data_IF_359063601064
#
_entry.id   IF_359063601064
#
_cell.length_a   1.000
_cell.length_b   1.000
_cell.length_c   1.000
_cell.angle_alpha   90.00
_cell.angle_beta   90.00
_cell.angle_gamma   90.00
#
_symmetry.space_group_name_H-M   'P 1'
#
loop_
_entity.id
_entity.type
_entity.pdbx_description
1 polymer ?
#
# COMPACT_ATOMS: atom_id res chain seq x y z
N UNK A 1 39.57 -7.85 37.76
CA UNK A 1 38.53 -8.48 38.15
C UNK A 1 37.17 -8.45 37.23
N UNK A 2 36.76 -7.91 36.21
CA UNK A 2 35.75 -7.89 35.03
C UNK A 2 35.12 -9.22 34.71
N UNK A 3 36.33 -9.73 34.39
CA UNK A 3 36.34 -11.19 33.28
C UNK A 3 35.90 -12.05 34.23
N UNK A 4 35.87 -12.21 35.43
CA UNK A 4 35.74 -13.45 36.41
C UNK A 4 34.04 -13.59 36.44
N UNK A 5 33.56 -12.38 36.52
CA UNK A 5 32.35 -11.77 37.10
C UNK A 5 31.10 -12.08 35.66
N UNK A 6 31.66 -11.86 34.62
CA UNK A 6 31.06 -11.85 33.13
C UNK A 6 30.73 -13.54 32.88
N UNK A 7 31.95 -14.32 33.16
CA UNK A 7 31.97 -16.11 33.29
C UNK A 7 30.93 -16.44 34.22
N UNK A 8 31.05 -16.45 35.84
CA UNK A 8 30.02 -16.89 36.54
C UNK A 8 28.75 -16.23 36.35
N UNK A 9 27.97 -15.19 35.81
CA UNK A 9 27.13 -15.00 35.16
C UNK A 9 26.42 -15.79 33.92
N UNK A 10 26.88 -15.83 33.26
CA UNK A 10 27.00 -16.62 32.00
C UNK A 10 26.56 -18.16 32.18
N UNK A 11 27.54 -18.53 33.13
CA UNK A 11 27.49 -20.32 33.41
C UNK A 11 26.20 -20.22 34.24
N UNK A 12 25.78 -19.43 35.05
CA UNK A 12 24.40 -19.88 36.07
C UNK A 12 23.60 -19.40 35.30
N UNK A 13 23.18 -18.37 34.39
CA UNK A 13 22.32 -18.41 33.23
C UNK A 13 22.00 -19.32 32.63
N UNK A 14 23.06 -20.19 31.84
CA UNK A 14 23.12 -21.58 30.87
C UNK A 14 22.41 -22.59 32.39
N UNK A 15 23.17 -22.37 33.14
CA UNK A 15 22.34 -23.06 33.91
C UNK A 15 20.90 -23.27 34.61
N UNK A 16 20.37 -22.05 34.40
CA UNK A 16 18.83 -21.66 34.87
C UNK A 16 17.94 -22.01 33.87
N UNK A 17 18.76 -21.86 32.57
CA UNK A 17 17.90 -21.98 30.86
C UNK A 17 17.65 -23.48 30.57
N UNK A 18 18.80 -24.59 31.10
CA UNK A 18 18.62 -26.09 30.92
C UNK A 18 18.16 -26.22 31.49
N UNK A 19 17.25 -26.15 33.04
CA UNK A 19 16.57 -26.63 34.05
C UNK A 19 15.09 -26.15 33.60
N UNK A 20 14.91 -25.27 32.14
CA UNK A 20 13.26 -24.87 32.00
C UNK A 20 12.78 -26.02 31.44
N UNK A 21 12.02 -25.63 31.38
CA UNK A 21 10.57 -26.62 30.33
C UNK A 21 10.93 -26.06 29.01
N UNK A 22 10.53 -26.97 27.83
CA UNK A 22 10.89 -27.09 26.32
C UNK A 22 9.66 -25.14 26.34
N UNK A 23 8.57 -25.60 26.71
CA UNK A 23 7.14 -24.10 26.56
C UNK A 23 8.67 -22.75 26.95
N UNK A 24 9.03 -22.98 28.33
CA UNK A 24 9.72 -21.76 28.61
C UNK A 24 10.79 -21.55 28.29
N UNK A 25 11.47 -22.23 27.16
CA UNK A 25 13.02 -22.43 26.67
C UNK A 25 12.37 -21.56 25.52
N UNK A 26 11.47 -22.09 24.75
CA UNK A 26 10.59 -21.50 24.09
C UNK A 26 10.47 -19.77 23.73
N UNK A 27 9.67 -19.46 24.92
CA UNK A 27 9.08 -18.45 25.25
C UNK A 27 10.65 -17.28 25.33
N UNK A 28 11.16 -17.90 25.56
CA UNK A 28 12.30 -17.12 26.37
C UNK A 28 13.28 -16.69 24.97
N UNK A 29 13.09 -17.94 24.30
CA UNK A 29 14.15 -17.46 22.81
C UNK A 29 13.03 -16.46 21.60
N UNK A 30 11.80 -16.42 21.40
CA UNK A 30 10.86 -15.45 21.51
C UNK A 30 11.24 -14.48 21.87
N UNK A 31 10.57 -13.99 23.35
CA UNK A 31 11.01 -12.80 23.61
C UNK A 31 12.65 -12.06 23.61
N UNK A 32 13.98 -12.88 23.50
CA UNK A 32 15.03 -12.37 23.11
C UNK A 32 15.02 -11.90 21.41
N UNK A 33 14.46 -12.90 20.88
CA UNK A 33 14.00 -12.24 19.26
C UNK A 33 13.78 -10.98 18.96
N UNK A 34 12.39 -10.98 19.32
CA UNK A 34 11.85 -9.36 19.58
C UNK A 34 12.51 -8.73 20.12
N UNK A 35 13.55 -9.16 21.32
CA UNK A 35 14.18 -7.86 21.50
C UNK A 35 15.54 -7.41 20.54
N UNK A 36 15.65 -8.26 20.38
CA UNK A 36 16.92 -8.34 19.29
C UNK A 36 16.42 -7.29 18.03
N UNK A 37 15.40 -7.22 17.44
CA UNK A 37 14.86 -6.85 16.22
C UNK A 37 13.99 -5.61 16.93
N UNK A 38 14.00 -5.15 17.95
CA UNK A 38 13.78 -4.08 18.53
C UNK A 38 15.36 -2.63 18.81
N UNK A 39 16.41 -3.81 19.13
CA UNK A 39 17.32 -3.06 19.11
C UNK A 39 18.06 -2.93 17.84
N UNK A 40 17.17 -3.67 16.39
CA UNK A 40 17.73 -3.25 15.17
C UNK A 40 18.82 -4.19 14.65
N UNK A 41 19.20 -5.63 16.02
CA UNK A 41 20.27 -6.34 15.75
C UNK A 41 19.34 -7.63 14.83
N UNK A 42 18.85 -7.64 13.83
CA UNK A 42 18.12 -8.64 12.95
C UNK A 42 19.57 -9.09 11.95
N UNK A 43 19.32 -10.58 12.42
CA UNK A 43 20.86 -10.85 11.61
C UNK A 43 20.48 -12.99 11.89
N UNK A 44 21.12 -13.43 11.24
CA UNK A 44 21.09 -15.17 11.17
C UNK A 44 21.01 -15.49 12.26
N UNK A 45 21.03 -15.58 13.16
CA UNK A 45 21.48 -16.22 14.94
C UNK A 45 19.48 -15.81 14.83
N UNK A 46 19.56 -14.35 14.99
CA UNK A 46 17.62 -13.93 15.47
C UNK A 46 16.83 -14.89 14.23
N UNK A 47 17.49 -15.28 12.59
CA UNK A 47 16.64 -16.11 11.94
C UNK A 47 16.31 -17.29 13.04
N UNK A 48 17.48 -18.07 12.92
CA UNK A 48 17.76 -19.58 14.17
C UNK A 48 17.11 -19.66 15.07
N UNK A 49 16.97 -18.11 15.79
CA UNK A 49 15.85 -18.35 16.96
C UNK A 49 14.71 -18.38 16.40
N UNK A 50 14.11 -17.85 15.37
CA UNK A 50 12.92 -17.84 15.22
C UNK A 50 12.52 -18.97 13.98
N UNK A 51 13.46 -19.91 13.94
CA UNK A 51 13.01 -21.61 13.35
C UNK A 51 13.33 -22.08 14.38
N UNK A 52 13.76 -22.40 15.18
CA UNK A 52 13.78 -23.58 16.45
C UNK A 52 12.52 -23.04 17.33
N UNK A 53 11.94 -21.88 17.19
CA UNK A 53 10.87 -21.76 17.90
C UNK A 53 9.42 -21.98 17.24
N UNK A 54 9.30 -22.19 15.94
CA UNK A 54 8.31 -22.51 15.00
C UNK A 54 8.48 -24.19 14.85
N UNK A 55 9.13 -24.38 15.42
CA UNK A 55 9.61 -26.15 14.97
C UNK A 55 8.95 -26.48 16.41
N UNK A 56 9.01 -25.71 17.34
CA UNK A 56 8.66 -26.36 18.65
C UNK A 56 7.05 -26.89 19.02
N UNK A 57 6.45 -27.88 18.79
CA UNK A 57 5.23 -28.61 19.22
C UNK A 57 4.57 -27.62 20.45
N UNK A 58 2.76 -27.48 20.35
CA UNK A 58 2.33 -27.38 21.42
C UNK A 58 2.55 -25.62 21.62
N UNK A 59 2.95 -25.13 21.04
CA UNK A 59 2.99 -23.67 21.03
C UNK A 59 1.41 -22.93 20.61
N UNK A 60 0.95 -21.63 21.55
CA UNK A 60 0.05 -21.40 21.20
C UNK A 60 0.21 -20.47 19.71
N UNK A 61 -1.35 -20.84 19.51
CA UNK A 61 -1.74 -20.42 17.85
C UNK A 61 -1.30 -18.45 17.75
N UNK A 62 -1.78 -17.61 19.13
CA UNK A 62 -1.24 -16.18 18.95
C UNK A 62 -0.18 -16.09 19.15
N UNK A 63 1.04 -17.10 19.88
CA UNK A 63 2.69 -16.66 19.80
C UNK A 63 3.29 -17.44 17.93
N UNK A 64 2.60 -18.34 17.56
CA UNK A 64 2.92 -18.31 16.81
C UNK A 64 2.55 -17.20 15.39
N UNK A 65 1.26 -16.76 15.45
CA UNK A 65 1.12 -15.68 14.86
C UNK A 65 2.11 -14.30 14.93
N UNK A 66 2.52 -14.05 16.27
CA UNK A 66 3.54 -13.03 16.87
C UNK A 66 5.15 -13.40 15.80
N UNK A 67 5.32 -14.46 16.45
CA UNK A 67 6.35 -15.32 15.46
C UNK A 67 6.64 -14.74 14.04
N UNK A 68 5.98 -15.25 13.91
CA UNK A 68 5.59 -15.29 12.41
C UNK A 68 5.56 -13.60 11.61
N UNK A 69 4.78 -12.65 12.20
CA UNK A 69 4.64 -11.48 12.19
C UNK A 69 5.66 -10.53 12.25
N UNK A 70 6.69 -10.75 13.12
CA UNK A 70 7.88 -10.14 13.50
C UNK A 70 9.29 -10.35 12.47
N UNK A 71 8.95 -11.85 12.64
CA UNK A 71 9.93 -11.82 11.30
C UNK A 71 10.00 -11.54 10.36
N UNK A 72 8.51 -11.95 9.33
CA UNK A 72 8.22 -11.16 8.41
C UNK A 72 8.88 -9.84 8.13
N UNK A 73 8.42 -8.47 9.05
CA UNK A 73 8.49 -7.43 9.64
C UNK A 73 10.24 -7.25 9.23
N UNK A 74 10.62 -7.69 9.96
CA UNK A 74 12.31 -8.15 10.18
C UNK A 74 13.20 -8.17 8.85
N UNK A 75 12.46 -8.98 8.30
CA UNK A 75 13.01 -9.72 6.96
C UNK A 75 13.04 -8.41 5.62
N UNK A 76 11.42 -7.86 5.76
CA UNK A 76 11.01 -7.14 4.88
C UNK A 76 11.58 -5.82 5.08
N UNK A 77 11.56 -5.14 6.24
CA UNK A 77 13.02 -4.16 6.97
C UNK A 77 14.25 -4.41 6.15
N UNK A 78 15.24 -5.80 6.68
CA UNK A 78 16.29 -6.15 6.77
C UNK A 78 16.50 -6.19 4.53
N UNK A 79 15.22 -6.62 3.98
CA UNK A 79 15.59 -6.48 2.51
C UNK A 79 15.25 -4.73 1.80
N UNK A 80 14.50 -4.24 2.58
CA UNK A 80 14.52 -2.46 2.43
C UNK A 80 16.09 -2.48 2.49
N UNK A 81 16.88 -2.16 3.04
CA UNK A 81 18.13 -1.59 3.51
C UNK A 81 18.99 -2.62 2.56
N UNK A 82 19.06 -3.80 1.99
CA UNK A 82 19.94 -4.31 1.06
C UNK A 82 19.53 -3.65 -0.19
N UNK A 83 18.26 -3.69 -0.93
CA UNK A 83 17.54 -2.81 -2.11
C UNK A 83 18.55 -1.54 -2.02
N UNK A 84 18.16 -0.73 -0.68
CA UNK A 84 18.69 0.76 -1.19
C UNK A 84 20.50 0.48 -1.54
N UNK A 85 21.40 -0.37 -0.30
CA UNK A 85 22.20 0.07 -1.05
C UNK A 85 22.78 -0.89 -2.17
N UNK A 86 22.10 -1.73 -2.63
CA UNK A 86 21.93 -2.26 -4.18
C UNK A 86 21.95 -1.48 -5.12
N UNK A 87 21.00 0.00 -4.85
CA UNK A 87 20.98 0.88 -5.91
C UNK A 87 21.85 1.82 -5.77
N UNK A 88 22.61 1.90 -4.44
CA UNK A 88 24.07 2.58 -4.30
C UNK A 88 25.05 2.39 -4.91
N UNK A 89 25.23 1.00 -5.71
CA UNK A 89 25.92 0.30 -5.99
C UNK A 89 25.70 0.34 -7.09
N UNK A 90 24.62 0.40 -7.98
CA UNK A 90 24.22 0.54 -9.72
C UNK A 90 24.41 1.65 -9.78
N UNK A 91 24.17 3.05 -8.72
CA UNK A 91 24.73 4.53 -9.06
C UNK A 91 26.09 4.81 -8.93
N UNK A 92 26.97 4.22 -8.10
CA UNK A 92 28.43 4.29 -8.28
C UNK A 92 28.73 3.81 -9.80
N UNK A 93 28.28 2.67 -10.21
CA UNK A 93 28.52 2.21 -11.64
C UNK A 93 27.91 2.52 -12.72
N UNK A 94 27.34 3.49 -12.12
CA UNK A 94 26.40 4.57 -13.26
C UNK A 94 27.49 6.04 -13.92
N UNK A 95 28.10 6.47 -12.61
CA UNK A 95 28.83 7.07 -12.55
C UNK A 95 30.08 6.84 -13.13
N UNK A 96 30.89 5.45 -13.23
CA UNK A 96 32.07 5.16 -13.93
C UNK A 96 31.82 4.75 -15.37
N UNK A 97 30.71 4.45 -16.06
CA UNK A 97 30.16 3.99 -17.13
C UNK A 97 29.19 4.03 -17.22
N UNK A 98 28.52 5.64 -18.06
CA UNK A 98 27.06 6.10 -18.29
C UNK A 98 26.65 5.20 -19.19
N UNK A 99 27.07 4.15 -20.07
CA UNK A 99 26.96 3.53 -21.56
C UNK A 99 27.08 2.38 -21.02
N UNK A 100 26.67 1.60 -19.75
CA UNK A 100 26.44 0.47 -19.49
C UNK A 100 25.17 -0.19 -19.59
N UNK A 101 24.67 -0.67 -20.74
CA UNK A 101 23.45 -1.44 -21.57
C UNK A 101 22.84 -1.86 -20.20
N UNK A 102 23.45 -2.80 -19.44
CA UNK A 102 22.78 -3.49 -18.24
C UNK A 102 21.99 -2.65 -17.45
N UNK A 103 22.65 -2.02 -17.00
CA UNK A 103 21.84 -0.78 -16.33
C UNK A 103 20.75 -0.14 -17.04
N UNK A 104 21.12 0.27 -17.91
CA UNK A 104 19.81 1.25 -18.93
C UNK A 104 19.03 0.12 -18.96
N UNK A 105 18.97 -0.97 -18.92
CA UNK A 105 17.62 -1.78 -19.51
C UNK A 105 17.02 -2.06 -18.16
N UNK A 106 17.69 -2.02 -17.06
CA UNK A 106 17.08 -2.53 -15.24
C UNK A 106 16.81 -0.73 -15.34
N UNK A 107 17.04 -0.11 -15.05
CA UNK A 107 16.28 1.01 -15.23
C UNK A 107 14.60 1.34 -16.16
N UNK A 108 15.24 1.06 -16.86
CA UNK A 108 14.15 1.23 -17.85
C UNK A 108 12.73 0.07 -17.98
N UNK A 109 13.20 -0.77 -16.71
CA UNK A 109 11.80 -1.49 -16.17
C UNK A 109 10.99 -1.60 -14.94
N UNK A 110 11.91 -0.15 -14.38
CA UNK A 110 11.09 0.30 -12.66
C UNK A 110 9.96 1.77 -12.56
N UNK A 111 10.03 2.12 -14.02
CA UNK A 111 9.55 3.27 -13.70
C UNK A 111 7.82 3.35 -14.44
N UNK A 112 6.92 3.07 -13.52
CA UNK A 112 5.94 3.41 -13.81
C UNK A 112 5.82 4.90 -13.51
N UNK A 113 6.28 5.80 -14.18
CA UNK A 113 6.30 7.25 -14.51
C UNK A 113 5.01 8.04 -13.42
N UNK A 114 4.24 7.56 -13.09
CA UNK A 114 3.26 7.70 -12.68
C UNK A 114 3.07 7.61 -11.16
N UNK A 115 3.63 6.76 -10.28
CA UNK A 115 3.49 6.56 -8.78
C UNK A 115 2.72 7.63 -7.85
N UNK A 116 4.12 8.69 -8.25
CA UNK A 116 4.04 9.51 -7.08
C UNK A 116 2.81 10.53 -7.63
N UNK A 117 2.15 10.43 -8.68
CA UNK A 117 1.54 11.68 -9.72
C UNK A 117 -0.18 10.86 -8.91
N UNK A 118 -0.64 12.14 -8.94
CA UNK A 118 -2.21 11.45 -8.09
C UNK A 118 -3.19 11.02 -9.20
N UNK A 119 -4.03 9.97 -9.02
CA UNK A 119 -4.77 9.11 -10.01
C UNK A 119 -5.19 9.50 -11.26
N UNK A 120 -5.85 11.23 -11.18
CA UNK A 120 -6.21 12.13 -12.26
C UNK A 120 -5.15 12.06 -13.39
N UNK A 121 -3.61 12.49 -13.39
CA UNK A 121 -2.89 12.62 -14.37
C UNK A 121 -2.24 11.04 -14.42
N UNK A 122 -2.33 10.10 -13.89
CA UNK A 122 -1.79 8.64 -14.14
C UNK A 122 -2.31 8.56 -15.59
N UNK A 123 -2.98 9.04 -16.98
CA UNK A 123 -3.92 8.11 -17.77
C UNK A 123 -4.61 10.07 -18.33
N UNK A 124 -4.03 9.97 -19.61
CA UNK A 124 -4.92 11.11 -20.55
C UNK A 124 -6.50 10.97 -19.97
N UNK A 125 -7.52 12.26 -20.61
CA UNK A 125 -8.31 12.07 -20.12
C UNK A 125 -9.29 11.67 -20.85
N UNK A 126 -9.34 11.55 -22.26
CA UNK A 126 -10.09 10.23 -22.78
C UNK A 126 -9.67 8.81 -22.41
N UNK A 127 -8.81 8.49 -21.51
CA UNK A 127 -9.05 6.99 -21.06
C UNK A 127 -9.99 7.40 -19.57
N UNK A 128 -9.75 8.11 -19.11
CA UNK A 128 -10.91 8.50 -17.62
C UNK A 128 -12.55 8.78 -18.27
N UNK A 129 -12.89 9.10 -19.35
CA UNK A 129 -14.15 9.37 -20.45
C UNK A 129 -14.54 7.87 -20.41
N UNK A 130 -13.73 7.05 -21.10
CA UNK A 130 -13.71 5.98 -21.28
C UNK A 130 -13.90 4.52 -20.10
N UNK A 131 -13.46 4.91 -19.23
CA UNK A 131 -13.68 4.04 -17.94
C UNK A 131 -14.53 4.91 -17.61
N UNK A 132 -15.43 5.63 -17.76
CA UNK A 132 -16.73 6.12 -16.95
C UNK A 132 -18.06 5.42 -17.93
N UNK A 133 -17.65 5.74 -19.17
CA UNK A 133 -18.60 4.83 -19.91
C UNK A 133 -19.22 3.52 -19.71
N UNK A 134 -17.80 2.92 -19.10
CA UNK A 134 -18.31 1.61 -18.79
C UNK A 134 -18.47 0.89 -17.24
N UNK A 135 -18.45 2.11 -16.35
CA UNK A 135 -19.16 1.77 -14.59
C UNK A 135 -20.47 2.99 -14.54
N UNK A 136 -21.18 1.73 -14.28
CA UNK A 136 -22.39 1.67 -13.91
C UNK A 136 -22.94 3.42 -13.11
N UNK A 137 -23.75 4.17 -13.66
CA UNK A 137 -24.32 5.54 -12.75
C UNK A 137 -24.10 5.53 -11.56
N UNK A 138 -24.64 4.37 -10.99
CA UNK A 138 -24.95 4.28 -9.55
C UNK A 138 -23.27 4.69 -9.16
N UNK A 139 -22.19 3.60 -9.53
CA UNK A 139 -20.63 3.77 -8.87
C UNK A 139 -20.09 5.30 -9.31
N UNK A 140 -20.77 5.99 -10.65
CA UNK A 140 -20.12 6.92 -10.94
C UNK A 140 -20.64 8.34 -9.91
N UNK A 141 -21.78 7.53 -9.16
CA UNK A 141 -21.81 8.91 -7.99
C UNK A 141 -20.98 9.51 -6.99
N UNK A 142 -20.41 8.29 -6.62
CA UNK A 142 -18.97 7.80 -5.67
C UNK A 142 -18.16 9.29 -5.97
N UNK A 143 -17.44 9.25 -7.93
CA UNK A 143 -17.04 9.94 -8.22
C UNK A 143 -17.16 11.69 -8.08
N UNK A 144 -18.38 11.97 -7.89
CA UNK A 144 -18.84 13.44 -7.28
C UNK A 144 -18.11 13.97 -6.10
N UNK A 145 -17.53 12.58 -5.41
CA UNK A 145 -16.67 13.54 -4.09
C UNK A 145 -15.37 13.46 -3.70
N UNK A 146 -14.89 12.50 -4.90
CA UNK A 146 -13.10 11.84 -4.88
C UNK A 146 -12.77 13.59 -5.17
N UNK A 147 -12.84 14.07 -6.28
CA UNK A 147 -12.07 15.14 -6.83
C UNK A 147 -12.63 15.85 -7.83
N UNK A 148 -12.10 17.20 -8.29
CA UNK A 148 -13.15 18.45 -9.30
C UNK A 148 -13.10 17.07 -10.40
N UNK A 149 -11.81 17.15 -10.72
CA UNK A 149 -11.45 15.95 -11.84
C UNK A 149 -12.70 14.55 -12.65
N UNK A 150 -12.67 13.99 -11.28
CA UNK A 150 -13.52 13.07 -11.26
C UNK A 150 -14.90 13.54 -11.17
N UNK A 151 -15.36 14.66 -10.51
CA UNK A 151 -16.77 15.21 -10.59
C UNK A 151 -17.50 15.48 -12.03
N UNK A 152 -16.39 16.62 -12.59
CA UNK A 152 -16.92 16.68 -13.80
C UNK A 152 -17.05 15.62 -14.94
N UNK A 153 -16.33 15.04 -15.20
CA UNK A 153 -16.30 13.93 -15.91
C UNK A 153 -17.68 12.94 -15.42
N UNK A 154 -17.87 12.72 -14.08
CA UNK A 154 -18.96 12.25 -13.47
C UNK A 154 -20.49 13.23 -13.48
N UNK A 155 -20.48 14.12 -13.77
CA UNK A 155 -21.88 14.95 -14.21
C UNK A 155 -21.88 14.77 -15.53
N UNK A 156 -21.28 14.53 -16.48
CA UNK A 156 -21.17 14.58 -17.85
C UNK A 156 -21.37 13.51 -18.21
N UNK A 157 -21.85 12.09 -17.46
CA UNK A 157 -22.00 10.94 -18.03
C UNK A 157 -23.52 10.28 -16.92
N UNK A 158 -23.74 10.97 -15.80
CA UNK A 158 -24.60 10.73 -15.01
C UNK A 158 -25.78 11.54 -15.57
N UNK A 159 -25.76 12.80 -15.85
CA UNK A 159 -26.61 13.82 -16.62
C UNK A 159 -27.03 13.97 -17.80
N UNK A 160 -25.84 13.37 -18.44
CA UNK A 160 -26.38 12.96 -20.21
C UNK A 160 -27.70 12.78 -20.35
N UNK A 161 -28.29 11.91 -19.78
CA UNK A 161 -30.04 11.95 -19.86
C UNK A 161 -30.44 11.84 -18.87
N UNK A 162 -31.52 13.55 -18.47
CA UNK A 162 -32.54 13.69 -17.66
C UNK A 162 -33.80 13.32 -17.92
N UNK A 163 -34.24 12.35 -17.68
CA UNK A 163 -35.93 11.65 -17.42
C UNK A 163 -36.97 12.33 -16.57
N UNK A 164 -37.54 13.23 -17.38
CA UNK A 164 -38.27 14.35 -16.78
C UNK A 164 -39.82 13.76 -16.92
N UNK A 165 -40.62 13.14 -15.88
CA UNK A 165 -41.85 13.44 -15.70
C UNK A 165 -42.55 14.09 -15.39
N UNK A 166 -43.08 14.29 -16.44
CA UNK A 166 -44.13 15.39 -16.44
C UNK A 166 -45.85 14.85 -15.75
N UNK A 167 -46.05 14.60 -14.38
CA UNK A 167 -47.50 14.68 -14.00
C UNK A 167 -49.01 14.32 -14.93
N UNK A 168 -49.81 13.81 -14.50
CA UNK A 168 -50.76 13.72 -15.70
C UNK A 168 -51.80 14.52 -15.74
N UNK A 169 -51.90 15.54 -14.74
CA UNK A 169 -52.04 17.30 -15.47
C UNK A 169 -51.33 18.09 -16.51
N UNK A 170 -52.41 18.20 -17.43
CA UNK A 170 -51.79 19.31 -18.81
C UNK A 170 -51.01 20.78 -17.95
N UNK A 171 -51.34 20.84 -17.27
CA UNK A 171 -50.47 22.42 -17.12
C UNK A 171 -49.17 22.46 -16.35
N UNK A 172 -48.86 21.08 -15.80
CA UNK A 172 -47.74 20.88 -15.41
C UNK A 172 -46.54 20.32 -16.57
N UNK A 173 -47.57 19.58 -17.29
CA UNK A 173 -46.62 19.67 -19.06
C UNK A 173 -46.73 20.70 -19.74
N UNK A 174 -47.64 21.58 -19.58
CA UNK A 174 -47.57 23.05 -20.21
C UNK A 174 -46.20 24.02 -19.33
N UNK A 175 -46.19 24.50 -18.30
CA UNK A 175 -44.95 24.83 -17.25
C UNK A 175 -43.88 23.83 -17.47
N UNK A 176 -43.79 22.87 -17.66
CA UNK A 176 -42.68 21.96 -18.16
C UNK A 176 -41.88 22.28 -19.09
N UNK A 177 -42.94 22.31 -20.11
CA UNK A 177 -42.27 23.23 -21.89
C UNK A 177 -41.53 24.34 -22.05
N UNK A 178 -42.67 25.39 -21.56
CA UNK A 178 -42.60 26.15 -21.10
C UNK A 178 -40.73 26.77 -20.24
N UNK A 179 -40.31 26.11 -19.54
CA UNK A 179 -39.04 26.00 -18.46
C UNK A 179 -37.71 25.67 -19.86
N UNK A 180 -38.07 24.60 -20.60
CA UNK A 180 -36.87 23.97 -21.48
C UNK A 180 -36.80 25.04 -22.99
N UNK A 181 -38.28 25.53 -23.24
CA UNK A 181 -38.10 26.80 -23.87
C UNK A 181 -37.25 28.52 -23.61
N UNK A 182 -37.29 28.35 -22.20
CA UNK A 182 -36.79 29.55 -21.70
C UNK A 182 -34.88 29.53 -21.36
N UNK A 183 -34.70 27.71 -20.93
CA UNK A 183 -33.33 27.56 -20.90
C UNK A 183 -32.63 27.37 -22.62
N UNK A 184 -33.25 27.29 -23.30
CA UNK A 184 -33.21 27.13 -24.58
C UNK A 184 -32.30 28.33 -25.16
N UNK A 185 -33.40 29.36 -24.79
CA UNK A 185 -33.14 30.58 -25.18
C UNK A 185 -32.47 31.11 -24.58
N UNK A 186 -31.84 31.02 -23.31
CA UNK A 186 -30.45 31.48 -22.29
C UNK A 186 -29.03 31.87 -23.10
N UNK A 187 -28.78 32.67 -23.63
CA UNK A 187 -27.66 32.60 -23.58
C UNK A 187 -26.19 32.24 -22.58
N UNK A 188 -26.78 31.92 -21.73
CA UNK A 188 -25.81 31.59 -20.45
C UNK A 188 -25.74 30.13 -21.12
N UNK A 189 -26.89 29.53 -20.77
CA UNK A 189 -26.84 27.83 -21.25
C UNK A 189 -25.84 26.82 -22.10
N UNK A 190 -26.06 28.18 -23.64
CA UNK A 190 -25.18 27.89 -24.60
C UNK A 190 -23.87 27.96 -24.41
N UNK A 191 -23.41 28.36 -23.39
CA UNK A 191 -21.88 28.03 -23.01
C UNK A 191 -20.96 27.03 -22.76
N UNK A 192 -22.32 25.97 -21.93
CA UNK A 192 -21.36 24.80 -21.89
C UNK A 192 -21.99 23.63 -22.83
N UNK A 193 -22.11 23.57 -23.54
CA UNK A 193 -21.82 22.22 -24.82
C UNK A 193 -20.89 22.75 -25.69
#
# INVERSE_FOLDING_TARGET
MSTQALDELTSTVCGAVAQLTQHRKANFLLDTALALIDAGQYGPEVENYFEVYLKTPGLPKEDISRALLARGNARKQGGERLLAKADEDFQAVLKLDPTNKELQHRFRRKVIRFQNEPASQRAPLEIWERIAGHIPRYHLRTWLFVSAFHRDIAVRHIFHTVDIYFGEDPENLTRGLDIFDRAKNDPRATCWI
#
